data_IF_230641323900
#
_entry.id   IF_230641323900
#
_cell.length_a   1.000
_cell.length_b   1.000
_cell.length_c   1.000
_cell.angle_alpha   90.00
_cell.angle_beta   90.00
_cell.angle_gamma   90.00
#
_symmetry.space_group_name_H-M   'P 1'
#
loop_
_entity.id
_entity.type
_entity.pdbx_description
1 polymer ?
#
# COMPACT_ATOMS: atom_id res chain seq x y z
N UNK A 1 -30.18 30.32 28.57
CA UNK A 1 -30.31 30.28 29.97
C UNK A 1 -30.54 31.21 30.85
N UNK A 2 -29.94 32.51 30.24
CA UNK A 2 -30.19 33.93 30.50
C UNK A 2 -31.77 34.66 30.56
N UNK A 3 -32.45 34.20 29.73
CA UNK A 3 -33.54 34.47 29.38
C UNK A 3 -34.56 33.95 29.83
N UNK A 4 -34.73 33.16 30.86
CA UNK A 4 -35.47 32.27 31.42
C UNK A 4 -35.05 32.81 33.51
N UNK A 5 -34.63 33.82 33.34
CA UNK A 5 -34.66 34.28 34.93
C UNK A 5 -35.50 35.28 35.03
N UNK A 6 -36.01 36.51 33.78
CA UNK A 6 -36.22 37.02 34.26
C UNK A 6 -38.11 36.99 34.44
N UNK A 7 -38.29 36.17 34.57
CA UNK A 7 -39.99 36.11 34.60
C UNK A 7 -40.15 35.10 35.87
N UNK A 8 -39.48 34.76 36.80
CA UNK A 8 -40.10 34.10 38.36
C UNK A 8 -40.71 34.99 38.99
N UNK A 9 -41.70 35.41 39.24
CA UNK A 9 -42.58 35.91 39.91
C UNK A 9 -42.38 35.59 41.40
N UNK A 10 -41.48 36.42 42.22
CA UNK A 10 -41.29 36.11 43.43
C UNK A 10 -42.47 35.89 44.81
N UNK A 11 -43.31 35.93 44.45
CA UNK A 11 -44.89 36.17 45.23
C UNK A 11 -45.14 34.85 45.20
N UNK A 12 -45.26 33.86 44.21
CA UNK A 12 -45.72 33.10 43.80
C UNK A 12 -44.79 31.64 44.61
N UNK A 13 -43.14 32.04 44.65
CA UNK A 13 -42.55 30.78 44.96
C UNK A 13 -42.58 31.10 47.00
N UNK A 14 -43.16 31.89 47.52
CA UNK A 14 -43.28 31.60 49.35
C UNK A 14 -44.47 30.94 49.76
N UNK A 15 -45.45 30.78 48.46
CA UNK A 15 -46.24 29.95 49.29
C UNK A 15 -46.47 28.61 48.36
N UNK A 16 -45.10 28.03 48.14
CA UNK A 16 -45.62 26.51 48.26
C UNK A 16 -43.69 25.57 48.38
N UNK A 17 -43.96 25.80 50.25
CA UNK A 17 -43.33 25.38 50.89
C UNK A 17 -43.22 23.62 50.65
N UNK A 18 -44.06 22.95 49.47
CA UNK A 18 -43.73 21.84 49.78
C UNK A 18 -43.36 20.66 48.48
N UNK A 19 -43.25 21.74 47.41
CA UNK A 19 -42.62 21.26 45.94
C UNK A 19 -41.53 21.14 45.42
N UNK A 20 -40.68 21.95 46.26
CA UNK A 20 -39.25 22.44 46.25
C UNK A 20 -38.05 21.28 46.20
N UNK A 21 -38.27 20.13 47.51
CA UNK A 21 -37.36 19.60 47.59
C UNK A 21 -37.57 18.37 46.29
N UNK A 22 -38.42 18.43 45.95
CA UNK A 22 -38.84 17.00 44.76
C UNK A 22 -38.00 17.53 43.20
N UNK A 23 -37.87 18.83 43.04
CA UNK A 23 -37.63 19.40 42.29
C UNK A 23 -36.00 19.61 42.43
N UNK A 24 -35.36 19.74 43.13
CA UNK A 24 -33.93 19.81 43.90
C UNK A 24 -33.60 18.59 43.90
N UNK A 25 -33.45 17.83 44.25
CA UNK A 25 -33.85 16.07 44.37
C UNK A 25 -33.66 16.01 42.62
N UNK A 26 -34.41 16.23 41.95
CA UNK A 26 -34.63 15.68 40.77
C UNK A 26 -33.72 15.89 39.80
N UNK A 27 -33.51 17.75 40.11
CA UNK A 27 -31.93 18.10 39.59
C UNK A 27 -30.60 17.61 39.86
N UNK A 28 -30.39 17.09 41.20
CA UNK A 28 -29.25 16.62 41.53
C UNK A 28 -28.63 15.41 41.01
N UNK A 29 -30.25 14.82 40.94
CA UNK A 29 -29.92 13.19 40.34
C UNK A 29 -29.26 13.61 38.61
N UNK A 30 -29.84 14.45 38.22
CA UNK A 30 -29.92 14.63 36.63
C UNK A 30 -28.39 14.94 36.86
N UNK A 31 -28.45 16.07 37.63
CA UNK A 31 -26.53 16.16 37.31
C UNK A 31 -25.60 15.36 37.69
N UNK A 32 -25.59 14.60 38.82
CA UNK A 32 -25.04 13.08 38.89
C UNK A 32 -24.98 12.35 37.74
N UNK A 33 -26.14 12.56 37.05
CA UNK A 33 -26.38 11.74 36.13
C UNK A 33 -25.13 11.90 34.97
N UNK A 34 -25.51 13.03 34.41
CA UNK A 34 -24.64 13.94 33.35
C UNK A 34 -23.12 14.11 33.53
N UNK A 35 -22.91 14.33 34.83
CA UNK A 35 -21.28 14.30 35.80
C UNK A 35 -20.66 12.69 35.26
N UNK A 36 -21.48 11.88 35.83
CA UNK A 36 -21.23 10.24 35.47
C UNK A 36 -20.96 9.87 34.17
N UNK A 37 -22.41 10.23 32.64
CA UNK A 37 -22.09 10.06 32.07
C UNK A 37 -21.02 10.85 31.25
N UNK A 38 -20.48 11.95 31.79
CA UNK A 38 -19.35 12.60 31.28
C UNK A 38 -18.05 11.75 30.93
N UNK A 39 -17.79 11.16 32.53
CA UNK A 39 -16.65 10.74 33.06
C UNK A 39 -16.73 9.61 32.31
N UNK A 40 -17.59 8.57 31.94
CA UNK A 40 -17.71 7.47 31.53
C UNK A 40 -17.35 7.20 29.75
N UNK A 41 -18.08 8.74 29.29
CA UNK A 41 -17.48 9.15 27.94
C UNK A 41 -15.87 9.06 27.70
N UNK A 42 -15.68 10.02 28.88
CA UNK A 42 -13.73 10.43 28.60
C UNK A 42 -13.30 9.03 28.98
N UNK A 43 -13.69 8.12 29.80
CA UNK A 43 -13.08 6.84 29.99
C UNK A 43 -12.61 6.43 28.77
N UNK A 44 -13.45 6.08 28.21
CA UNK A 44 -13.99 5.20 26.81
C UNK A 44 -13.23 6.00 25.70
N UNK A 45 -13.61 7.52 25.44
CA UNK A 45 -12.38 8.27 24.50
C UNK A 45 -10.96 7.91 24.67
N UNK A 46 -10.74 7.55 26.05
CA UNK A 46 -8.80 7.94 26.47
C UNK A 46 -8.71 6.26 26.48
N UNK A 47 -9.37 5.14 26.28
CA UNK A 47 -9.41 3.86 26.33
C UNK A 47 -8.82 3.67 24.42
N UNK A 48 -10.38 4.18 23.42
CA UNK A 48 -10.04 4.69 22.35
C UNK A 48 -9.00 5.35 21.70
N UNK A 49 -8.69 6.18 22.24
CA UNK A 49 -7.00 6.72 21.79
C UNK A 49 -5.81 5.92 22.39
N UNK A 50 -5.83 5.47 23.04
CA UNK A 50 -4.63 4.51 23.54
C UNK A 50 -4.67 3.51 22.51
N UNK A 51 -5.51 2.67 22.53
CA UNK A 51 -5.67 2.18 21.18
C UNK A 51 -5.24 2.08 20.26
N UNK A 52 -5.73 2.90 19.35
CA UNK A 52 -5.60 3.72 18.11
C UNK A 52 -3.75 4.14 18.64
N UNK A 53 -3.27 4.34 19.38
CA UNK A 53 -1.82 4.71 19.61
C UNK A 53 -0.81 3.33 19.40
N UNK A 54 -1.33 2.68 19.80
CA UNK A 54 -0.57 1.02 20.27
C UNK A 54 -0.93 0.51 18.63
N UNK A 55 -2.02 0.43 18.04
CA UNK A 55 -2.21 0.28 16.56
C UNK A 55 -1.26 0.85 15.78
N UNK A 56 -1.45 2.30 15.76
CA UNK A 56 -0.44 2.93 15.10
C UNK A 56 0.75 2.89 15.15
N UNK A 57 1.60 2.56 16.42
CA UNK A 57 2.66 2.00 16.59
C UNK A 57 3.24 0.87 16.33
N UNK A 58 2.35 0.11 16.53
CA UNK A 58 2.57 -1.70 15.38
C UNK A 58 2.92 -1.51 14.40
N UNK A 59 1.80 -0.52 13.42
CA UNK A 59 2.16 -0.64 11.61
C UNK A 59 2.68 0.23 11.35
N UNK A 60 3.80 0.99 12.43
CA UNK A 60 5.11 1.74 11.99
C UNK A 60 6.40 0.62 12.22
N UNK A 61 6.08 -0.40 12.67
CA UNK A 61 7.57 -1.64 12.87
C UNK A 61 7.06 -2.37 11.89
N UNK A 62 6.05 -2.95 11.22
CA UNK A 62 5.28 -3.78 10.32
C UNK A 62 6.46 -4.00 9.40
N UNK A 63 7.51 -5.24 9.78
CA UNK A 63 8.28 -5.78 8.71
C UNK A 63 7.18 -6.16 7.40
N UNK A 64 7.56 -5.06 6.51
CA UNK A 64 6.87 -4.72 5.03
C UNK A 64 7.33 -6.20 4.09
N UNK A 65 8.58 -6.91 4.13
CA UNK A 65 9.31 -7.87 2.92
C UNK A 65 9.93 -7.39 2.37
N UNK A 66 10.35 -5.62 2.18
CA UNK A 66 11.14 -4.79 1.27
C UNK A 66 11.70 -3.63 2.28
N UNK A 67 12.56 -2.86 1.76
CA UNK A 67 13.42 -1.96 1.93
C UNK A 67 13.04 -0.65 1.09
N UNK A 68 12.43 -0.11 1.82
CA UNK A 68 12.01 1.31 1.15
C UNK A 68 12.71 2.49 1.19
N UNK A 69 13.90 2.52 2.09
CA UNK A 69 15.08 3.80 2.33
C UNK A 69 15.80 3.56 0.76
N UNK A 70 16.23 4.26 0.52
CA UNK A 70 17.12 5.38 -0.43
C UNK A 70 16.47 4.07 -1.63
N UNK A 71 15.37 4.49 -1.71
CA UNK A 71 14.46 3.88 -3.02
C UNK A 71 14.16 5.43 -3.61
N UNK A 72 14.61 5.83 -4.92
CA UNK A 72 14.38 6.91 -5.84
C UNK A 72 13.56 6.15 -6.62
N UNK A 73 11.99 6.89 -6.52
CA UNK A 73 10.89 6.28 -7.99
C UNK A 73 11.01 7.67 -8.66
N UNK A 74 10.96 6.89 -9.98
CA UNK A 74 10.24 7.77 -11.37
C UNK A 74 9.53 6.79 -12.19
N UNK A 75 8.11 7.75 -11.88
CA UNK A 75 6.86 7.21 -12.20
C UNK A 75 6.90 8.20 -13.58
N UNK A 76 6.84 6.86 -14.89
CA UNK A 76 6.53 7.56 -15.91
C UNK A 76 5.59 6.99 -16.69
N UNK A 77 4.71 7.75 -17.13
CA UNK A 77 3.28 7.38 -18.11
C UNK A 77 3.74 7.90 -19.77
N UNK A 78 4.11 6.59 -20.41
CA UNK A 78 4.62 6.73 -21.87
C UNK A 78 2.89 6.30 -22.08
N UNK A 79 2.64 8.01 -22.97
CA UNK A 79 1.32 7.76 -23.68
C UNK A 79 1.45 6.88 -24.47
N UNK A 80 0.55 5.90 -24.62
CA UNK A 80 -0.18 5.16 -25.69
C UNK A 80 -0.46 5.46 -26.98
N UNK A 81 -0.40 6.06 -27.93
CA UNK A 81 -0.52 5.74 -29.58
C UNK A 81 -1.36 4.65 -29.76
N UNK A 82 -2.98 4.86 -29.90
CA UNK A 82 -3.66 3.92 -29.93
C UNK A 82 -3.05 2.04 -30.63
N UNK A 83 -2.97 1.26 -29.64
CA UNK A 83 -3.27 -0.17 -30.55
C UNK A 83 -2.11 -0.80 -31.00
N UNK A 84 -0.90 -0.48 -31.37
CA UNK A 84 -0.20 -1.28 -32.15
C UNK A 84 0.89 -2.10 -30.97
N UNK A 85 1.26 -3.14 -31.76
CA UNK A 85 2.77 -4.11 -30.79
C UNK A 85 3.86 -3.63 -30.86
N UNK A 86 3.84 -2.86 -31.98
CA UNK A 86 5.20 -1.78 -32.41
C UNK A 86 5.74 -0.87 -31.26
N UNK A 87 4.63 -0.49 -30.79
CA UNK A 87 4.43 0.36 -29.48
C UNK A 87 5.26 -0.47 -28.49
N UNK A 88 4.58 -1.66 -27.78
CA UNK A 88 5.70 -2.30 -26.71
C UNK A 88 7.04 -2.54 -26.92
N UNK A 89 7.33 -2.99 -27.96
CA UNK A 89 8.56 -3.05 -28.92
C UNK A 89 9.28 -1.48 -28.19
N UNK A 90 9.28 -0.49 -28.63
CA UNK A 90 9.40 0.81 -28.79
C UNK A 90 9.77 1.13 -27.17
N UNK A 91 8.74 0.70 -26.32
CA UNK A 91 8.74 1.43 -25.31
C UNK A 91 9.62 0.03 -24.17
N UNK A 92 9.66 -0.99 -24.73
CA UNK A 92 10.56 -2.35 -23.96
C UNK A 92 12.11 -1.58 -23.93
N UNK A 93 12.43 -0.88 -25.38
CA UNK A 93 13.83 -0.62 -25.47
C UNK A 93 13.94 0.63 -24.71
N UNK A 94 13.24 1.27 -24.85
CA UNK A 94 13.09 2.72 -24.01
C UNK A 94 13.28 2.37 -22.36
N UNK A 95 12.70 1.49 -21.92
CA UNK A 95 12.70 1.16 -20.54
C UNK A 95 14.20 0.35 -20.56
N UNK A 96 14.52 -0.23 -21.03
CA UNK A 96 15.49 -1.26 -21.02
C UNK A 96 16.88 0.13 -20.85
N UNK A 97 17.01 0.85 -22.41
CA UNK A 97 18.26 1.60 -22.44
C UNK A 97 18.47 3.03 -21.08
N UNK A 98 17.30 3.31 -20.71
CA UNK A 98 17.08 3.66 -19.27
C UNK A 98 17.20 3.06 -17.93
N UNK A 99 17.42 2.06 -18.11
CA UNK A 99 17.96 1.13 -16.97
C UNK A 99 19.25 1.29 -16.69
N UNK A 100 19.68 0.25 -18.39
CA UNK A 100 20.99 0.41 -18.53
C UNK A 100 21.97 1.33 -17.91
N UNK A 101 21.66 2.38 -18.58
CA UNK A 101 22.56 3.91 -18.20
C UNK A 101 22.27 4.13 -16.52
N UNK A 102 20.90 4.21 -16.12
CA UNK A 102 20.85 4.02 -14.55
C UNK A 102 21.78 3.84 -13.93
N UNK A 103 22.09 2.20 -14.30
CA UNK A 103 22.69 0.98 -13.25
C UNK A 103 24.46 1.13 -14.06
N UNK A 104 24.26 2.57 -14.89
CA UNK A 104 26.02 3.05 -14.85
C UNK A 104 26.13 3.94 -13.85
N UNK A 105 25.20 4.45 -13.14
CA UNK A 105 25.44 5.94 -12.87
C UNK A 105 26.07 5.34 -11.50
N UNK A 106 27.12 5.99 -11.10
CA UNK A 106 28.04 5.91 -9.97
C UNK A 106 27.21 6.32 -8.49
N UNK A 107 26.80 5.46 -7.50
CA UNK A 107 26.38 5.25 -6.23
C UNK A 107 24.77 5.00 -6.32
N UNK A 108 24.45 4.09 -7.58
CA UNK A 108 23.71 3.25 -8.27
C UNK A 108 23.87 2.07 -7.79
N UNK A 109 23.36 1.17 -6.80
CA UNK A 109 23.37 -0.23 -6.65
C UNK A 109 22.51 -1.02 -7.08
N UNK A 110 21.37 -0.61 -7.36
CA UNK A 110 20.72 -1.40 -8.45
C UNK A 110 19.61 -0.66 -8.58
N UNK A 111 18.77 -1.23 -10.26
CA UNK A 111 18.13 -0.45 -10.82
C UNK A 111 16.62 -1.44 -11.59
N UNK A 112 15.68 -0.60 -10.80
CA UNK A 112 14.54 -1.68 -11.59
C UNK A 112 13.40 -1.15 -12.59
N UNK A 113 12.59 -1.61 -12.98
CA UNK A 113 11.07 -1.30 -13.00
C UNK A 113 9.88 -1.95 -12.95
N UNK A 114 8.88 -1.12 -12.43
CA UNK A 114 7.21 -2.21 -12.23
C UNK A 114 5.93 -1.39 -13.06
N UNK A 115 5.92 -2.43 -13.63
CA UNK A 115 4.30 -1.70 -14.09
C UNK A 115 3.35 -1.28 -13.38
N UNK A 116 3.37 -1.26 -12.04
CA UNK A 116 2.40 -0.63 -10.95
C UNK A 116 3.18 -1.26 -9.71
N UNK A 117 3.52 0.40 -8.90
CA UNK A 117 3.67 0.43 -7.55
C UNK A 117 2.64 -0.07 -6.91
N UNK A 118 1.28 0.32 -6.85
CA UNK A 118 0.62 -0.49 -5.38
C UNK A 118 0.42 0.81 -4.52
N UNK A 119 1.02 1.35 -4.54
CA UNK A 119 1.11 2.83 -3.45
C UNK A 119 0.04 3.69 -3.75
N UNK A 120 -0.73 4.49 -2.96
CA UNK A 120 -1.77 5.50 -3.38
C UNK A 120 -2.78 5.43 -4.26
N UNK A 121 -2.69 4.25 -4.89
CA UNK A 121 -3.87 3.68 -6.23
C UNK A 121 -4.55 2.07 -5.73
N UNK A 122 -5.59 2.14 -5.91
CA UNK A 122 -6.36 1.24 -5.85
C UNK A 122 -5.91 0.00 -5.91
N UNK A 123 -5.80 -1.12 -5.29
CA UNK A 123 -5.50 -2.27 -5.29
C UNK A 123 -5.89 -2.99 -6.99
N UNK A 124 -5.28 -3.62 -7.31
CA UNK A 124 -5.23 -4.42 -8.74
C UNK A 124 -6.35 -5.51 -7.80
N UNK A 125 -7.49 -5.42 -8.44
CA UNK A 125 -7.98 -7.19 -8.31
C UNK A 125 -7.27 -8.80 -8.67
N UNK A 126 -7.30 -9.22 -7.72
CA UNK A 126 -6.56 -10.39 -8.05
C UNK A 126 -7.07 -11.09 -9.20
N UNK A 127 -6.97 -11.79 -9.91
CA UNK A 127 -7.10 -12.76 -11.03
C UNK A 127 -6.86 -14.29 -11.13
N UNK A 128 -7.62 -15.01 -11.58
CA UNK A 128 -8.03 -16.27 -11.32
C UNK A 128 -6.49 -17.22 -12.22
N UNK A 129 -6.05 -17.76 -11.78
CA UNK A 129 -4.91 -18.89 -12.41
C UNK A 129 -5.36 -19.99 -12.63
N UNK A 130 -4.79 -20.85 -13.77
CA UNK A 130 -4.65 -22.20 -14.17
C UNK A 130 -3.52 -22.57 -13.91
N UNK A 131 -3.56 -23.86 -13.43
CA UNK A 131 -2.04 -24.23 -13.43
C UNK A 131 -2.34 -25.74 -14.34
N UNK A 132 -1.01 -26.27 -14.90
CA UNK A 132 -1.02 -27.29 -15.66
C UNK A 132 -1.14 -28.23 -15.30
N UNK A 133 -2.02 -29.33 -15.85
CA UNK A 133 -2.17 -30.63 -15.01
C UNK A 133 -3.11 -30.51 -14.14
N UNK A 134 -3.86 -29.66 -13.74
CA UNK A 134 -4.99 -29.45 -12.83
C UNK A 134 -6.32 -29.10 -13.23
N UNK A 135 -7.67 -29.86 -13.09
CA UNK A 135 -8.59 -29.67 -13.53
C UNK A 135 -8.69 -27.84 -13.49
N UNK A 136 -9.40 -27.51 -14.54
CA UNK A 136 -10.24 -25.38 -15.01
C UNK A 136 -10.76 -25.26 -13.93
N UNK A 137 -11.24 -25.94 -12.61
CA UNK A 137 -12.57 -25.41 -11.53
C UNK A 137 -12.92 -24.40 -12.48
N UNK A 138 -14.24 -23.89 -11.32
CA UNK A 138 -15.20 -22.75 -11.78
C UNK A 138 -14.89 -21.90 -11.37
N UNK A 139 -14.98 -20.88 -11.57
CA UNK A 139 -14.79 -19.58 -11.67
C UNK A 139 -14.75 -19.63 -9.63
N UNK A 140 -13.98 -18.37 -9.07
CA UNK A 140 -13.80 -18.51 -7.60
C UNK A 140 -13.46 -19.62 -7.15
N UNK A 141 -12.91 -21.36 -7.71
CA UNK A 141 -12.35 -22.29 -6.86
C UNK A 141 -10.87 -22.16 -7.33
N UNK A 142 -10.46 -21.34 -8.37
CA UNK A 142 -9.12 -21.29 -8.98
C UNK A 142 -8.26 -19.94 -8.11
N UNK A 143 -7.02 -20.88 -7.94
CA UNK A 143 -5.92 -19.67 -7.14
C UNK A 143 -6.06 -18.19 -7.69
N UNK A 144 -6.08 -17.36 -7.09
CA UNK A 144 -6.39 -16.09 -7.18
C UNK A 144 -5.24 -15.12 -6.85
N UNK A 145 -4.49 -14.67 -7.60
CA UNK A 145 -3.56 -13.58 -7.43
C UNK A 145 -3.13 -11.94 -8.05
N UNK A 146 -2.58 -11.17 -7.27
CA UNK A 146 -2.42 -10.10 -8.22
C UNK A 146 -0.99 -10.85 -9.24
N UNK A 147 -1.19 -9.78 -9.85
CA UNK A 147 0.05 -9.53 -11.38
C UNK A 147 0.32 -8.61 -11.47
N UNK A 148 2.04 -8.85 -11.87
CA UNK A 148 2.56 -7.30 -11.45
C UNK A 148 3.90 -7.69 -12.46
N UNK A 149 3.89 -6.91 -13.55
CA UNK A 149 5.52 -6.76 -14.55
C UNK A 149 6.36 -6.17 -13.91
N UNK A 150 7.37 -6.81 -13.41
CA UNK A 150 8.38 -5.98 -13.23
C UNK A 150 9.85 -6.58 -14.27
N UNK A 151 10.70 -5.59 -14.18
CA UNK A 151 12.18 -5.95 -14.67
C UNK A 151 13.37 -6.65 -13.99
N UNK A 152 14.14 -7.36 -14.58
CA UNK A 152 15.64 -7.84 -13.92
C UNK A 152 15.72 -7.27 -12.69
N UNK A 153 16.42 -7.47 -11.59
CA UNK A 153 16.68 -6.73 -10.75
C UNK A 153 15.71 -5.98 -9.57
N UNK A 154 14.46 -6.57 -9.74
CA UNK A 154 13.54 -5.70 -8.90
C UNK A 154 13.32 -6.38 -8.01
N UNK A 155 13.72 -7.33 -7.57
CA UNK A 155 13.99 -8.06 -5.86
C UNK A 155 15.12 -7.49 -5.13
N UNK A 156 16.58 -7.37 -6.30
CA UNK A 156 17.58 -6.58 -5.53
C UNK A 156 17.40 -5.24 -5.59
N UNK A 157 16.89 -4.27 -6.21
CA UNK A 157 16.95 -2.98 -5.75
C UNK A 157 15.80 -3.04 -4.55
N UNK A 158 14.70 -4.03 -4.15
CA UNK A 158 13.76 -3.64 -2.97
C UNK A 158 14.12 -4.45 -1.89
N UNK A 159 15.30 -5.28 -2.19
CA UNK A 159 16.15 -6.07 -0.75
C UNK A 159 14.68 -7.00 -0.66
N UNK A 160 14.09 -7.58 -1.34
CA UNK A 160 13.36 -8.36 -1.13
C UNK A 160 13.72 -10.08 -1.16
N UNK A 161 13.51 -10.83 -0.41
CA UNK A 161 14.71 -12.32 -0.12
C UNK A 161 13.81 -13.52 -1.43
N UNK A 162 15.29 -13.70 -2.32
CA UNK A 162 14.54 -15.26 -3.18
C UNK A 162 14.38 -16.53 -1.83
N UNK A 163 13.41 -16.91 -1.89
CA UNK A 163 13.25 -17.90 -1.08
C UNK A 163 13.63 -19.44 -1.62
N UNK A 164 13.46 -19.42 -3.14
CA UNK A 164 13.86 -20.52 -3.73
C UNK A 164 13.96 -20.25 -5.27
N UNK A 165 14.60 -21.12 -6.05
CA UNK A 165 14.43 -20.63 -7.40
C UNK A 165 15.54 -19.49 -7.46
N UNK A 166 15.44 -18.88 -8.96
CA UNK A 166 16.52 -17.58 -9.37
C UNK A 166 15.19 -16.42 -9.77
N UNK A 167 16.22 -15.11 -9.64
CA UNK A 167 15.52 -13.88 -10.04
C UNK A 167 15.32 -14.34 -11.59
N UNK A 168 14.36 -13.15 -12.04
CA UNK A 168 14.33 -12.60 -13.86
C UNK A 168 16.05 -12.28 -14.07
N UNK A 169 16.33 -12.68 -15.41
CA UNK A 169 17.42 -12.69 -16.05
C UNK A 169 17.38 -11.12 -17.19
N UNK A 170 18.06 -10.97 -17.64
CA UNK A 170 17.93 -10.73 -18.51
C UNK A 170 18.09 -11.27 -20.13
N UNK A 171 18.35 -12.69 -19.75
CA UNK A 171 18.25 -13.55 -21.13
C UNK A 171 16.58 -14.22 -20.80
N UNK A 172 15.85 -13.54 -19.72
CA UNK A 172 14.24 -13.68 -20.19
C UNK A 172 13.63 -13.24 -21.32
N UNK A 173 14.14 -13.61 -22.16
CA UNK A 173 13.63 -12.62 -23.62
C UNK A 173 11.94 -13.21 -24.38
N UNK A 174 11.34 -11.93 -24.73
CA UNK A 174 10.54 -12.91 -25.98
C UNK A 174 10.47 -14.20 -26.14
N UNK A 175 11.66 -14.22 -26.78
CA UNK A 175 11.97 -15.36 -27.83
C UNK A 175 12.30 -16.86 -26.79
N UNK A 176 12.11 -16.72 -25.39
CA UNK A 176 12.65 -17.88 -24.77
C UNK A 176 11.28 -18.43 -24.05
N UNK A 177 11.03 -19.51 -23.64
CA UNK A 177 9.93 -19.63 -22.56
C UNK A 177 9.17 -18.87 -21.93
N UNK A 178 8.40 -18.20 -21.49
CA UNK A 178 7.49 -16.99 -20.38
C UNK A 178 7.97 -17.59 -19.03
N UNK A 179 8.69 -16.74 -18.29
CA UNK A 179 8.65 -17.42 -16.79
C UNK A 179 8.09 -16.26 -15.67
N UNK A 180 7.86 -17.13 -14.84
CA UNK A 180 6.65 -16.14 -13.23
C UNK A 180 7.40 -16.47 -12.56
N UNK A 181 7.68 -15.41 -11.49
CA UNK A 181 8.01 -15.72 -10.00
C UNK A 181 6.44 -15.57 -9.11
N UNK A 182 6.55 -16.56 -8.18
CA UNK A 182 5.59 -16.53 -7.24
C UNK A 182 6.31 -15.51 -5.85
N UNK A 183 5.38 -15.35 -5.11
CA UNK A 183 5.39 -15.33 -3.25
C UNK A 183 5.51 -16.24 -2.68
N UNK A 184 5.42 -16.17 -1.35
CA UNK A 184 5.33 -17.36 -0.29
C UNK A 184 3.92 -17.39 -0.31
N UNK A 185 3.11 -16.57 -0.41
CA UNK A 185 1.58 -16.69 -0.07
C UNK A 185 0.94 -17.07 -1.39
N UNK A 186 1.19 -17.18 -2.59
CA UNK A 186 0.86 -18.08 -3.91
C UNK A 186 1.53 -19.56 -3.60
N UNK A 187 2.11 -19.46 -3.12
CA UNK A 187 3.11 -20.80 -3.20
C UNK A 187 2.11 -21.50 -2.50
N UNK A 188 1.60 -20.85 -1.15
CA UNK A 188 1.12 -21.67 0.04
C UNK A 188 -0.52 -21.99 -0.31
N UNK A 189 -0.67 -20.90 -0.97
CA UNK A 189 -2.36 -21.13 -1.70
C UNK A 189 -2.26 -22.30 -2.68
N UNK A 190 -1.44 -22.00 -3.48
CA UNK A 190 -1.81 -22.71 -5.15
C UNK A 190 -1.41 -24.15 -4.62
N UNK A 191 -0.42 -23.94 -4.13
CA UNK A 191 0.92 -25.45 -4.33
C UNK A 191 1.06 -26.09 -2.70
N UNK A 192 -0.16 -26.10 -2.49
CA UNK A 192 0.16 -27.09 -0.70
C UNK A 192 1.04 -28.46 -0.87
N UNK A 193 2.20 -28.48 -0.04
CA UNK A 193 2.50 -29.63 0.07
C UNK A 193 3.29 -30.02 -1.25
N UNK A 194 3.76 -28.75 -2.33
CA UNK A 194 4.28 -29.18 -3.23
C UNK A 194 5.09 -27.76 -3.51
N UNK A 195 5.94 -28.42 -4.72
CA UNK A 195 7.39 -27.18 -4.99
C UNK A 195 6.79 -26.90 -5.98
N UNK A 196 6.41 -24.93 -5.84
CA UNK A 196 5.89 -24.53 -6.77
C UNK A 196 6.88 -24.34 -8.37
N UNK A 197 8.43 -24.33 -7.64
CA UNK A 197 9.01 -24.68 -8.87
C UNK A 197 8.84 -25.30 -10.23
N UNK A 198 9.55 -25.07 -11.28
CA UNK A 198 9.16 -25.89 -12.72
C UNK A 198 7.12 -26.04 -13.04
N UNK A 199 6.91 -25.74 -12.12
CA UNK A 199 5.31 -26.03 -12.41
C UNK A 199 4.95 -24.40 -13.18
N UNK A 200 3.59 -24.95 -14.21
CA UNK A 200 3.37 -23.93 -14.93
C UNK A 200 2.01 -23.63 -14.57
N UNK A 201 1.82 -21.76 -14.90
CA UNK A 201 0.06 -21.00 -14.58
C UNK A 201 0.25 -19.98 -15.57
N UNK A 202 -1.00 -19.89 -16.15
CA UNK A 202 -1.31 -18.85 -16.83
C UNK A 202 -2.73 -18.39 -16.52
N UNK A 203 -2.97 -17.23 -16.75
CA UNK A 203 -4.01 -16.08 -16.37
C UNK A 203 -5.78 -16.16 -17.36
N UNK A 204 -4.84 -17.06 -18.16
CA UNK A 204 -6.89 -17.42 -19.20
C UNK A 204 -6.16 -18.24 -20.43
N UNK A 205 -7.30 -18.97 -20.75
CA UNK A 205 -7.06 -19.85 -21.91
C UNK A 205 -6.36 -19.47 -23.58
N UNK A 206 -5.89 -18.24 -23.32
CA UNK A 206 -5.21 -17.19 -24.34
C UNK A 206 -4.24 -16.49 -24.13
N UNK A 207 -3.58 -17.02 -22.75
CA UNK A 207 -2.61 -16.21 -22.23
C UNK A 207 -1.23 -17.41 -22.26
N UNK A 208 -0.23 -17.06 -22.39
CA UNK A 208 1.20 -18.58 -22.75
C UNK A 208 1.32 -19.02 -20.97
N UNK A 209 1.71 -20.15 -21.32
CA UNK A 209 1.72 -20.62 -19.73
C UNK A 209 3.28 -20.31 -19.41
N UNK A 210 3.24 -19.72 -18.25
CA UNK A 210 4.38 -19.15 -17.38
C UNK A 210 4.94 -20.48 -16.65
N UNK A 211 5.95 -20.37 -16.47
CA UNK A 211 7.22 -21.48 -16.01
C UNK A 211 7.74 -20.88 -14.39
N UNK A 212 6.98 -21.49 -13.23
CA UNK A 212 7.64 -20.50 -12.10
C UNK A 212 9.09 -21.08 -11.70
N UNK A 213 9.90 -19.75 -12.08
CA UNK A 213 11.15 -19.96 -11.55
C UNK A 213 11.54 -19.58 -10.37
N UNK A 214 11.29 -19.02 -9.75
CA UNK A 214 11.29 -18.32 -7.93
C UNK A 214 10.23 -18.19 -7.22
N UNK A 215 10.78 -18.44 -6.41
CA UNK A 215 9.65 -17.92 -4.95
C UNK A 215 10.46 -16.79 -4.07
N UNK A 216 9.89 -15.89 -3.62
CA UNK A 216 9.91 -14.59 -3.36
C UNK A 216 9.61 -14.33 -1.58
N UNK A 217 10.29 -13.58 -0.93
CA UNK A 217 9.20 -13.48 0.60
C UNK A 217 8.06 -12.87 0.46
N UNK A 218 6.91 -12.45 1.07
CA UNK A 218 5.65 -12.10 1.11
C UNK A 218 5.72 -10.29 1.05
N UNK A 219 5.53 -9.72 0.38
CA UNK A 219 5.13 -8.38 0.59
C UNK A 219 4.39 -7.88 1.27
N UNK A 220 4.31 -6.48 2.00
CA UNK A 220 3.24 -5.45 2.05
C UNK A 220 2.64 -4.26 1.39
N UNK A 221 2.76 -3.99 0.45
CA UNK A 221 2.64 -2.98 -0.64
C UNK A 221 1.53 -2.19 -0.74
N UNK A 222 0.38 -2.59 -0.05
CA UNK A 222 -1.01 -1.60 -0.23
C UNK A 222 -1.46 -1.31 1.09
N UNK A 223 -1.49 -2.58 2.32
CA UNK A 223 -1.81 -2.70 3.51
C UNK A 223 -1.12 -3.08 4.71
N UNK A 224 -0.07 -2.30 5.49
CA UNK A 224 1.02 -3.31 6.43
C UNK A 224 0.06 -3.92 7.66
N UNK A 225 -0.96 -3.91 7.51
CA UNK A 225 -1.96 -3.72 8.28
C UNK A 225 -2.69 -5.25 8.32
N UNK A 226 -2.30 -5.75 6.58
CA UNK A 226 -3.11 -7.20 6.17
C UNK A 226 -2.07 -8.32 5.91
N UNK A 227 -2.25 -9.15 6.06
CA UNK A 227 -1.57 -10.58 5.92
C UNK A 227 -1.11 -10.04 4.09
N UNK A 228 -0.22 -10.65 3.63
CA UNK A 228 0.24 -10.39 2.35
C UNK A 228 -0.53 -11.31 1.44
N UNK A 229 -0.82 -10.90 0.39
CA UNK A 229 -1.70 -11.48 -0.96
C UNK A 229 -0.70 -12.22 -1.73
N UNK A 230 -1.39 -13.60 -2.22
CA UNK A 230 -0.71 -13.91 -3.60
C UNK A 230 -0.78 -13.35 -4.64
N UNK A 231 0.87 -12.98 -5.18
CA UNK A 231 1.39 -12.38 -5.81
C UNK A 231 1.93 -12.86 -7.27
N UNK A 232 1.55 -13.29 -8.02
CA UNK A 232 2.44 -13.58 -9.33
C UNK A 232 3.62 -12.36 -9.95
N UNK A 233 4.73 -12.11 -10.58
CA UNK A 233 5.15 -11.38 -11.08
C UNK A 233 6.09 -12.10 -12.22
N UNK A 234 5.54 -11.17 -13.33
CA UNK A 234 6.07 -11.51 -14.81
C UNK A 234 6.99 -10.99 -15.47
N UNK A 235 8.26 -11.44 -16.32
CA UNK A 235 9.01 -10.41 -16.56
C UNK A 235 8.29 -9.67 -17.53
N UNK A 236 8.67 -8.09 -17.39
CA UNK A 236 8.20 -7.24 -18.27
C UNK A 236 8.67 -7.17 -19.90
N UNK A 237 9.68 -7.97 -20.00
CA UNK A 237 10.61 -8.21 -21.47
C UNK A 237 9.79 -9.20 -22.12
N UNK A 238 8.70 -9.63 -21.56
CA UNK A 238 8.17 -11.33 -22.10
C UNK A 238 6.73 -10.56 -22.65
N UNK A 239 6.84 -9.15 -22.54
CA UNK A 239 4.78 -8.81 -22.50
C UNK A 239 4.04 -8.26 -22.20
N UNK A 240 4.24 -8.15 -20.90
CA UNK A 240 3.14 -7.65 -19.36
C UNK A 240 2.84 -6.03 -19.12
N UNK A 241 3.72 -5.30 -19.78
CA UNK A 241 3.64 -4.20 -18.82
C UNK A 241 3.74 -2.90 -20.21
N UNK A 242 2.50 -1.51 -19.75
CA UNK A 242 2.12 -0.59 -20.64
C UNK A 242 3.23 0.28 -20.32
N UNK A 243 3.42 0.54 -19.22
CA UNK A 243 4.35 1.78 -18.93
C UNK A 243 4.99 1.28 -17.15
N UNK A 244 6.11 1.54 -17.34
CA UNK A 244 6.83 1.17 -15.95
C UNK A 244 7.26 2.04 -14.95
N UNK A 245 6.84 2.27 -13.32
CA UNK A 245 7.80 3.23 -12.49
C UNK A 245 9.13 2.60 -12.45
N UNK A 246 10.35 3.13 -12.86
CA UNK A 246 11.49 3.21 -11.88
C UNK A 246 12.03 3.55 -10.82
N UNK A 247 12.76 2.72 -10.34
CA UNK A 247 13.21 2.43 -8.94
C UNK A 247 14.54 2.23 -9.35
N UNK A 248 15.54 3.25 -8.46
CA UNK A 248 16.51 3.16 -8.16
C UNK A 248 17.50 3.14 -6.60
N UNK A 249 18.11 2.48 -6.29
CA UNK A 249 18.36 2.21 -5.36
C UNK A 249 19.98 2.89 -5.20
N UNK A 250 19.99 3.87 -4.25
CA UNK A 250 21.20 4.70 -4.70
C UNK A 250 21.71 4.97 -3.13
N UNK A 251 22.90 5.46 -2.93
CA UNK A 251 23.86 5.89 -1.53
C UNK A 251 23.22 7.67 -2.01
N UNK A 252 23.74 7.97 -3.26
CA UNK A 252 23.33 9.47 -3.78
C UNK A 252 22.24 10.04 -2.68
N UNK A 253 22.31 11.48 -2.98
CA UNK A 253 21.12 12.46 -2.66
C UNK A 253 19.72 12.10 -3.79
N UNK A 254 18.51 12.12 -3.29
CA UNK A 254 17.64 11.63 -3.98
C UNK A 254 17.23 13.03 -4.85
N UNK A 255 17.64 14.32 -4.84
CA UNK A 255 17.40 15.48 -5.98
C UNK A 255 18.60 15.15 -6.90
N UNK A 256 19.73 15.17 -6.45
CA UNK A 256 20.97 15.15 -7.67
C UNK A 256 21.14 13.63 -8.48
N UNK A 257 20.40 12.52 -8.38
CA UNK A 257 19.72 11.71 -9.06
C UNK A 257 18.41 11.35 -9.72
N UNK A 258 17.54 12.38 -9.13
CA UNK A 258 16.81 13.03 -10.12
C UNK A 258 17.03 14.05 -11.40
N UNK A 259 17.94 14.92 -10.78
CA UNK A 259 18.74 15.45 -11.98
C UNK A 259 19.07 14.18 -13.20
N UNK A 260 20.10 13.56 -12.82
CA UNK A 260 20.59 12.73 -13.69
C UNK A 260 19.94 12.05 -14.07
N UNK A 261 18.85 11.47 -13.23
CA UNK A 261 17.98 10.57 -14.15
C UNK A 261 16.98 11.28 -15.32
N UNK A 262 16.90 12.38 -14.90
CA UNK A 262 15.38 13.33 -15.95
C UNK A 262 16.71 13.74 -16.83
N UNK A 263 17.94 13.72 -17.06
CA UNK A 263 18.33 13.92 -18.22
C UNK A 263 18.30 12.92 -19.19
N UNK A 264 19.17 11.49 -18.66
CA UNK A 264 19.00 9.97 -19.13
C UNK A 264 17.47 9.88 -20.00
N UNK A 265 16.18 10.30 -19.26
CA UNK A 265 14.76 9.92 -19.75
C UNK A 265 14.75 10.91 -20.95
N UNK A 266 15.16 12.18 -20.66
CA UNK A 266 14.97 13.38 -21.71
C UNK A 266 15.66 12.89 -23.10
N UNK A 267 16.39 12.06 -22.89
CA UNK A 267 17.94 11.83 -24.10
C UNK A 267 17.80 10.77 -25.22
N UNK A 268 16.89 9.92 -23.86
CA UNK A 268 16.20 8.77 -24.44
C UNK A 268 14.43 9.41 -25.20
N UNK A 269 13.69 10.19 -24.30
CA UNK A 269 12.96 10.17 -25.21
C UNK A 269 12.17 11.77 -24.39
N UNK A 270 12.30 12.77 -24.95
CA UNK A 270 11.61 14.00 -24.33
C UNK A 270 10.36 14.15 -23.94
N UNK A 271 9.47 12.95 -24.67
CA UNK A 271 7.88 13.62 -24.53
C UNK A 271 7.33 12.47 -23.63
N UNK A 272 8.18 12.33 -22.57
CA UNK A 272 7.68 11.13 -20.74
C UNK A 272 7.87 11.72 -20.44
N UNK A 273 6.56 12.45 -19.82
CA UNK A 273 6.41 12.85 -18.62
C UNK A 273 7.07 12.21 -17.86
N UNK A 274 7.99 13.05 -16.65
CA UNK A 274 8.47 12.12 -15.38
C UNK A 274 8.15 12.51 -13.94
N UNK A 275 7.61 12.20 -12.86
CA UNK A 275 7.57 12.59 -11.43
C UNK A 275 8.92 11.69 -10.89
N UNK A 276 9.35 12.47 -10.12
CA UNK A 276 10.35 11.92 -8.84
C UNK A 276 9.82 11.99 -7.52
N UNK A 277 9.87 11.09 -7.22
CA UNK A 277 9.38 10.61 -5.46
C UNK A 277 10.38 9.77 -4.63
N UNK A 278 10.52 9.86 -3.34
CA UNK A 278 11.17 8.99 -2.73
C UNK A 278 10.56 7.50 -2.60
N UNK A 279 10.75 6.27 -2.47
CA UNK A 279 9.93 5.66 -2.24
C UNK A 279 9.19 5.40 -0.28
N UNK A 280 10.10 5.93 0.42
CA UNK A 280 9.60 6.23 1.65
C UNK A 280 8.69 7.60 1.11
N UNK A 281 8.73 8.69 0.77
CA UNK A 281 7.35 9.92 0.80
C UNK A 281 6.51 9.07 0.01
N UNK A 282 6.17 8.18 -0.52
CA UNK A 282 5.00 7.32 -1.60
C UNK A 282 4.81 6.79 -0.21
N UNK A 283 5.40 6.14 0.57
CA UNK A 283 4.47 5.26 1.57
C UNK A 283 4.44 5.72 2.40
N UNK A 284 4.72 6.83 3.00
CA UNK A 284 4.41 7.52 4.39
C UNK A 284 3.27 8.66 3.72
N UNK A 285 2.77 8.68 2.35
CA UNK A 285 1.69 9.43 2.09
C UNK A 285 0.17 9.04 1.94
N UNK A 286 0.70 6.81 1.83
CA UNK A 286 -0.08 5.78 1.99
C UNK A 286 -0.86 6.03 3.55
N UNK A 287 0.12 6.24 4.34
CA UNK A 287 -0.33 6.14 5.95
C UNK A 287 -0.56 7.44 6.29
N UNK A 288 -0.69 8.97 5.54
CA UNK A 288 -1.10 9.88 6.11
C UNK A 288 -2.77 9.91 6.48
N UNK A 289 -3.48 9.28 6.15
CA UNK A 289 -4.88 9.16 6.27
C UNK A 289 -5.36 8.32 7.96
N UNK A 290 -4.41 7.21 7.86
CA UNK A 290 -4.45 6.82 9.16
C UNK A 290 -4.34 7.36 10.08
N UNK A 291 -3.38 8.20 9.47
CA UNK A 291 -1.82 9.57 11.17
C UNK A 291 -2.85 10.19 11.59
N UNK A 292 -4.29 10.54 10.51
CA UNK A 292 -4.34 11.94 10.49
C UNK A 292 -6.13 11.73 11.81
N UNK A 293 -6.46 10.33 11.25
CA UNK A 293 -7.52 9.83 12.07
C UNK A 293 -7.29 9.27 13.33
N UNK A 294 -6.29 9.49 13.78
CA UNK A 294 -5.56 8.91 15.01
C UNK A 294 -5.00 10.34 15.91
N UNK A 295 -4.59 11.31 14.96
CA UNK A 295 -4.37 12.73 15.38
C UNK A 295 -5.55 13.13 15.88
N UNK A 296 -6.94 13.42 15.30
CA UNK A 296 -8.10 13.72 15.22
C UNK A 296 -8.78 13.05 16.77
N UNK A 297 -8.85 11.41 16.96
CA UNK A 297 -9.28 11.29 17.98
C UNK A 297 -8.33 11.34 19.02
N UNK A 298 -7.27 11.08 19.33
CA UNK A 298 -6.40 11.44 20.11
C UNK A 298 -6.89 12.92 20.96
N UNK A 299 -6.70 13.93 19.47
CA UNK A 299 -7.14 15.38 20.35
C UNK A 299 -8.72 15.70 20.98
N UNK A 300 -9.64 15.23 20.32
CA UNK A 300 -11.04 14.56 21.07
C UNK A 300 -10.70 14.43 22.51
N UNK A 301 -10.16 13.39 22.64
CA UNK A 301 -9.87 12.60 24.23
C UNK A 301 -9.36 13.11 24.90
N UNK A 302 -8.51 13.84 24.45
CA UNK A 302 -7.96 14.74 24.88
C UNK A 302 -8.89 15.84 25.88
N UNK A 303 -9.21 16.58 25.04
CA UNK A 303 -10.12 17.79 25.40
C UNK A 303 -11.24 17.11 26.04
N UNK A 304 -11.79 15.78 25.88
CA UNK A 304 -13.13 15.21 26.56
C UNK A 304 -12.61 15.24 27.81
N UNK A 305 -11.02 14.49 28.22
CA UNK A 305 -10.33 14.48 29.22
C UNK A 305 -10.14 16.01 30.13
N UNK A 306 -10.12 17.14 29.24
CA UNK A 306 -9.94 18.62 30.26
C UNK A 306 -11.57 19.16 30.87
N UNK A 307 -12.37 18.93 29.81
CA UNK A 307 -13.76 18.74 29.98
C UNK A 307 -14.15 18.21 31.28
N UNK A 308 -13.67 17.21 31.50
CA UNK A 308 -14.34 16.14 32.65
C UNK A 308 -13.59 16.58 33.90
N UNK A 309 -12.28 17.12 33.89
CA UNK A 309 -11.38 17.55 34.99
C UNK A 309 -11.80 19.05 35.65
N UNK A 310 -12.87 19.11 35.09
CA UNK A 310 -13.43 20.96 35.72
C UNK A 310 -14.60 20.92 36.44
#
# INVERSE_FOLDING_TARGET
PALHASRLDLSGALKQGGSTASAAKAGARLRSALAGAEVALSVVLMAAAVLLLRSFQTLQHVDLGFTKERVLVADSVYAVRDGVMEDLWIRSRFYAEVLDRLRAVPGVSAASGVAFLGMGREPRAPRDFFIQGRPEGRAGERPQAELHAVTADYFKTLEIPIRAGRDFASTDTPERPAVAIVNESMARTAFPGETPLGQHIRQNSRAPWLEIVGVVADTRWQDPSQPSRPVVYAASTQGTGNSLALLARTSLDGQSLAGTLRTIMREANSSVPVKFETLETLFDSTLAYPRFRTQLIGLFAAVAALLASV
#
